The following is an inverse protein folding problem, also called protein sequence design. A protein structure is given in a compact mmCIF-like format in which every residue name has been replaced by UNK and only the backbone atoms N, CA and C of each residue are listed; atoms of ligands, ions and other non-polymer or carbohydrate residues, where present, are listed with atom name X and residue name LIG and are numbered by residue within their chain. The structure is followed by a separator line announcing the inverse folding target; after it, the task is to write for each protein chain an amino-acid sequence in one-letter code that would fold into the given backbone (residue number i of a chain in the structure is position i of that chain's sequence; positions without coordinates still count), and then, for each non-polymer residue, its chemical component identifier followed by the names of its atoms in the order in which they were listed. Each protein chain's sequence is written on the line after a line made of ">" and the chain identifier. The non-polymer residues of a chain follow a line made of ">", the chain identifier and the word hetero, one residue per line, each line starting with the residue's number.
data_IF_867984680800
#
_entry.id   IF_867984680800
#
_cell.length_a   1.000
_cell.length_b   1.000
_cell.length_c   1.000
_cell.angle_alpha   90.00
_cell.angle_beta   90.00
_cell.angle_gamma   90.00
#
_symmetry.space_group_name_H-M   'P 1'
#
loop_
_entity.id
_entity.type
_entity.pdbx_description
1 polymer ?
#
# COMPACT_ATOMS: atom_id res chain seq x y z
N UNK A 1 1.57 -14.76 0.36
CA UNK A 1 2.20 -14.49 1.49
C UNK A 1 2.62 -15.52 2.84
N UNK A 2 3.69 -16.07 3.04
CA UNK A 2 3.65 -16.92 4.15
C UNK A 2 3.33 -16.05 4.95
N UNK A 3 2.41 -17.21 6.19
CA UNK A 3 1.02 -16.85 7.15
C UNK A 3 2.01 -15.98 8.28
N UNK A 4 3.27 -15.61 8.19
CA UNK A 4 3.97 -14.92 9.31
C UNK A 4 4.60 -13.32 8.77
N UNK A 5 3.75 -12.81 7.78
CA UNK A 5 3.83 -11.87 7.46
C UNK A 5 2.47 -10.78 7.85
N UNK A 6 1.13 -11.55 8.08
CA UNK A 6 0.29 -10.64 8.02
C UNK A 6 -0.18 -10.38 9.52
N UNK A 7 0.29 -10.58 10.16
CA UNK A 7 0.35 -9.89 11.97
C UNK A 7 1.45 -10.27 12.39
N UNK A 8 2.62 -9.74 12.03
CA UNK A 8 4.12 -9.97 12.80
C UNK A 8 4.97 -8.57 11.89
N UNK A 9 5.63 -8.15 13.16
CA UNK A 9 6.68 -7.46 12.98
C UNK A 9 8.07 -7.67 12.31
N UNK A 10 8.13 -9.17 12.14
CA UNK A 10 8.73 -9.67 11.73
C UNK A 10 9.20 -9.62 9.86
N UNK A 11 8.27 -8.89 9.24
CA UNK A 11 7.77 -8.55 7.68
C UNK A 11 8.59 -7.51 7.71
N UNK A 12 8.96 -6.65 8.49
CA UNK A 12 9.76 -5.22 8.83
C UNK A 12 10.93 -5.29 8.69
N UNK A 13 11.40 -6.58 9.18
CA UNK A 13 12.74 -7.09 9.09
C UNK A 13 13.42 -7.11 8.02
N UNK A 14 12.84 -8.34 7.26
CA UNK A 14 12.77 -8.73 5.88
C UNK A 14 13.30 -7.81 4.85
N UNK A 15 13.52 -6.68 4.98
CA UNK A 15 14.11 -5.76 4.08
C UNK A 15 15.55 -5.06 4.65
N UNK A 16 15.22 -4.83 5.98
CA UNK A 16 16.56 -4.30 6.90
C UNK A 16 17.62 -5.99 6.76
N UNK A 17 17.38 -7.10 6.51
CA UNK A 17 17.95 -8.36 6.61
C UNK A 17 18.59 -8.10 5.07
N UNK A 18 17.63 -7.96 4.29
CA UNK A 18 18.39 -8.42 3.05
C UNK A 18 18.93 -7.23 2.76
N UNK A 19 18.99 -6.29 2.95
CA UNK A 19 19.89 -4.84 2.97
C UNK A 19 21.29 -5.18 3.21
N UNK A 20 21.01 -5.40 4.67
CA UNK A 20 22.39 -6.02 5.64
C UNK A 20 23.01 -7.05 5.02
N UNK A 21 22.81 -8.23 4.27
CA UNK A 21 23.32 -9.26 3.73
C UNK A 21 23.57 -8.62 2.14
N UNK A 22 23.22 -7.44 1.93
CA UNK A 22 23.85 -7.64 0.00
C UNK A 22 25.10 -6.05 0.52
N UNK A 23 24.81 -5.43 1.75
CA UNK A 23 26.16 -4.46 1.66
C UNK A 23 27.37 -5.47 2.43
N UNK A 24 26.84 -6.26 3.47
CA UNK A 24 28.06 -7.24 3.72
C UNK A 24 29.05 -8.10 2.62
N UNK A 25 28.11 -9.23 1.78
CA UNK A 25 28.26 -9.15 -0.12
C UNK A 25 29.23 -8.35 -0.54
N UNK A 26 28.71 -6.76 -0.80
CA UNK A 26 29.74 -6.07 -1.09
C UNK A 26 31.36 -5.91 -0.65
N UNK A 27 30.87 -5.40 0.92
CA UNK A 27 32.38 -5.05 1.43
C UNK A 27 33.14 -6.43 1.21
N UNK A 28 32.40 -7.51 1.15
CA UNK A 28 33.31 -8.71 0.94
C UNK A 28 34.00 -8.75 -0.32
N UNK A 29 33.53 -8.48 -1.36
CA UNK A 29 34.16 -8.66 -2.36
C UNK A 29 34.91 -7.72 -2.44
N UNK A 30 34.73 -6.44 -2.59
CA UNK A 30 35.54 -5.09 -2.26
C UNK A 30 37.20 -5.83 -1.32
N UNK A 31 36.81 -6.66 -0.48
CA UNK A 31 38.32 -7.48 -0.06
C UNK A 31 39.39 -8.64 -0.75
N UNK A 32 38.25 -8.88 -2.04
CA UNK A 32 38.79 -10.14 -2.72
C UNK A 32 38.08 -11.31 -2.21
N UNK A 33 36.99 -11.44 -1.87
CA UNK A 33 35.92 -12.75 -1.92
C UNK A 33 35.70 -12.84 -2.91
N UNK A 34 35.91 -13.98 -3.17
CA UNK A 34 35.43 -14.95 -4.53
C UNK A 34 34.15 -15.30 -4.44
N UNK A 35 32.71 -15.08 -5.54
CA UNK A 35 32.01 -16.08 -5.32
C UNK A 35 32.07 -16.86 -6.85
N UNK A 36 30.81 -17.67 -6.80
CA UNK A 36 30.92 -18.43 -8.45
C UNK A 36 30.34 -16.91 -9.01
N UNK A 37 30.79 -16.48 -10.56
CA UNK A 37 30.63 -15.51 -11.51
C UNK A 37 29.06 -16.33 -11.73
N UNK A 38 28.72 -17.53 -12.21
CA UNK A 38 27.65 -18.15 -12.82
C UNK A 38 26.48 -18.35 -11.77
N UNK A 39 26.70 -17.89 -10.92
CA UNK A 39 25.87 -18.31 -9.66
C UNK A 39 24.29 -17.91 -10.03
N UNK A 40 23.74 -17.35 -11.03
CA UNK A 40 22.90 -17.08 -11.72
C UNK A 40 21.71 -17.68 -12.51
N UNK A 41 22.42 -17.78 -13.59
CA UNK A 41 22.18 -18.67 -14.56
C UNK A 41 22.82 -20.00 -14.48
N UNK A 42 23.52 -21.01 -13.62
CA UNK A 42 24.23 -22.27 -13.24
C UNK A 42 23.40 -23.03 -13.30
N UNK A 43 23.59 -24.23 -14.08
CA UNK A 43 22.59 -25.52 -13.11
C UNK A 43 22.88 -25.71 -11.55
N UNK A 44 21.42 -25.84 -11.04
CA UNK A 44 21.33 -26.00 -9.48
C UNK A 44 22.01 -24.36 -9.16
N UNK A 45 21.88 -22.87 -9.84
CA UNK A 45 21.92 -22.05 -9.43
C UNK A 45 20.77 -21.35 -9.52
N UNK A 46 20.76 -19.63 -9.11
CA UNK A 46 19.62 -18.98 -8.15
C UNK A 46 18.46 -19.32 -9.26
N UNK A 47 18.25 -19.41 -10.41
CA UNK A 47 17.49 -19.00 -11.34
C UNK A 47 16.99 -20.49 -11.68
N UNK A 48 17.67 -21.91 -11.45
CA UNK A 48 17.60 -23.06 -11.93
C UNK A 48 16.55 -23.44 -10.56
N UNK A 49 17.22 -22.68 -9.15
CA UNK A 49 16.44 -23.50 -7.62
C UNK A 49 15.22 -22.72 -7.47
N UNK A 50 15.27 -21.56 -7.78
CA UNK A 50 13.80 -20.53 -7.62
C UNK A 50 12.95 -20.41 -8.88
N UNK A 51 13.59 -21.01 -9.80
CA UNK A 51 12.06 -20.85 -11.25
C UNK A 51 12.10 -19.86 -11.93
N UNK A 52 13.05 -20.13 -13.12
CA UNK A 52 12.63 -18.83 -14.18
C UNK A 52 12.71 -19.69 -15.59
N UNK A 53 11.85 -19.59 -16.38
CA UNK A 53 11.58 -20.63 -17.80
C UNK A 53 12.15 -19.25 -19.08
N UNK A 54 12.12 -17.91 -18.79
CA UNK A 54 12.48 -16.81 -19.84
C UNK A 54 13.25 -16.06 -18.82
N UNK A 55 14.83 -16.47 -18.79
CA UNK A 55 15.85 -15.48 -18.54
C UNK A 55 16.57 -14.42 -18.83
N UNK A 56 15.48 -14.36 -20.28
CA UNK A 56 15.83 -13.22 -21.01
C UNK A 56 15.41 -11.97 -21.23
N UNK A 57 13.93 -11.93 -20.26
CA UNK A 57 13.15 -10.81 -19.65
C UNK A 57 13.82 -10.16 -18.64
N UNK A 58 14.67 -10.65 -17.83
CA UNK A 58 15.90 -9.74 -16.87
C UNK A 58 16.35 -8.58 -17.74
N UNK A 59 17.02 -8.99 -18.22
CA UNK A 59 17.78 -7.80 -20.00
C UNK A 59 17.32 -7.38 -20.62
N UNK A 60 16.31 -7.77 -20.83
CA UNK A 60 15.58 -7.28 -22.06
C UNK A 60 15.42 -5.63 -21.58
N UNK A 61 15.51 -4.79 -22.33
CA UNK A 61 15.03 -3.60 -22.37
C UNK A 61 16.15 -2.53 -21.43
N UNK A 62 16.98 -3.16 -20.86
CA UNK A 62 17.60 -2.52 -20.41
C UNK A 62 18.45 -1.40 -21.18
N UNK A 63 18.19 -0.08 -19.96
CA UNK A 63 18.97 0.74 -20.51
C UNK A 63 17.53 1.94 -21.38
N UNK A 64 16.62 1.27 -22.02
CA UNK A 64 15.77 1.57 -22.68
C UNK A 64 14.31 1.92 -21.87
N UNK A 65 13.55 0.72 -20.94
CA UNK A 65 12.84 1.13 -20.30
C UNK A 65 13.08 0.41 -18.74
N UNK A 66 12.63 1.01 -17.84
CA UNK A 66 12.79 1.03 -16.23
C UNK A 66 11.44 1.08 -15.40
N UNK A 67 11.25 -0.45 -14.99
CA UNK A 67 10.05 -0.67 -14.23
C UNK A 67 9.71 0.35 -12.79
N UNK A 68 10.86 1.12 -11.84
CA UNK A 68 10.80 2.16 -11.45
C UNK A 68 9.96 3.19 -12.03
N UNK A 69 10.09 3.58 -13.01
CA UNK A 69 9.06 4.49 -13.84
C UNK A 69 7.81 3.92 -14.72
N UNK A 70 7.77 2.77 -15.42
CA UNK A 70 6.39 2.32 -15.77
C UNK A 70 5.59 1.47 -15.09
N UNK A 71 6.35 0.79 -14.05
CA UNK A 71 5.41 -0.06 -12.60
C UNK A 71 5.35 0.79 -11.16
N UNK A 72 6.18 1.93 -11.19
CA UNK A 72 5.95 1.72 -9.40
C UNK A 72 4.60 2.85 -9.04
N UNK A 73 4.18 1.86 -8.02
CA UNK A 73 3.28 2.56 -7.31
C UNK A 73 3.86 3.17 -6.40
N UNK A 74 2.89 4.19 -5.34
CA UNK A 74 3.03 4.83 -4.49
C UNK A 74 2.06 4.98 -3.34
N UNK A 75 2.35 4.72 -2.18
CA UNK A 75 0.86 4.57 -1.73
C UNK A 75 0.46 5.71 -0.91
N UNK A 76 -0.44 6.67 -1.52
CA UNK A 76 -1.14 7.82 -0.44
C UNK A 76 -1.36 7.27 0.50
N UNK A 77 -1.72 6.09 1.20
CA UNK A 77 -2.54 6.09 2.12
C UNK A 77 -1.87 4.88 3.17
N UNK A 78 -2.07 4.77 4.30
CA UNK A 78 -1.40 3.81 5.31
C UNK A 78 -2.34 2.48 3.88
N UNK A 79 -0.89 1.09 4.99
CA UNK A 79 -1.27 -0.47 4.73
C UNK A 79 -1.28 -0.80 3.53
N UNK A 80 -2.31 -2.14 3.16
CA UNK A 80 -1.95 -2.73 1.60
C UNK A 80 -2.42 -2.23 0.66
N UNK A 81 -1.73 -2.06 -0.53
CA UNK A 81 -1.93 -0.95 -1.59
C UNK A 81 -3.36 -1.76 -2.45
N UNK A 82 -3.74 -3.26 -2.64
CA UNK A 82 -5.26 -3.57 -3.11
C UNK A 82 -6.57 -2.94 -1.90
N UNK A 83 -6.40 -2.41 -0.55
CA UNK A 83 -6.95 -2.29 0.28
C UNK A 83 -7.30 -0.75 0.21
N UNK A 84 -6.66 0.30 -0.80
CA UNK A 84 -7.09 1.49 -0.61
C UNK A 84 -8.04 2.21 -1.21
N UNK A 85 -8.26 1.13 -2.62
CA UNK A 85 -9.85 1.37 -3.50
C UNK A 85 -10.94 0.64 -2.46
N UNK A 86 -10.57 0.07 -1.83
CA UNK A 86 -11.62 -0.45 -0.55
C UNK A 86 -12.00 0.95 0.30
N UNK A 87 -11.24 1.42 0.90
CA UNK A 87 -11.21 2.68 1.70
C UNK A 87 -11.38 3.74 1.20
N UNK A 88 -11.48 4.05 0.07
CA UNK A 88 -11.94 5.17 -0.85
C UNK A 88 -13.07 4.99 -1.73
N UNK A 89 -13.77 3.35 -1.90
CA UNK A 89 -14.63 3.22 -2.14
C UNK A 89 -16.02 3.82 -1.09
N UNK A 90 -15.46 3.14 -0.25
CA UNK A 90 -16.48 3.51 1.44
C UNK A 90 -16.94 4.34 1.84
N UNK A 91 -15.52 5.16 1.40
CA UNK A 91 -15.51 7.17 1.61
C UNK A 91 -16.34 7.88 1.15
N UNK A 92 -16.37 7.54 -0.54
CA UNK A 92 -17.46 7.60 -1.35
C UNK A 92 -19.08 7.77 -0.88
N UNK A 93 -19.17 5.80 -0.86
CA UNK A 93 -20.54 5.91 -0.22
C UNK A 93 -21.10 7.09 0.95
N UNK A 94 -20.09 6.82 2.00
CA UNK A 94 -20.37 7.76 3.52
C UNK A 94 -21.01 8.82 2.66
N UNK A 95 -20.05 9.50 2.33
CA UNK A 95 -20.22 10.93 1.71
C UNK A 95 -21.01 11.22 1.05
N UNK A 96 -21.47 10.59 -0.07
CA UNK A 96 -22.64 10.96 -0.89
C UNK A 96 -24.08 10.25 -0.26
N UNK A 97 -24.11 10.05 0.42
CA UNK A 97 -25.46 8.97 0.84
C UNK A 97 -25.54 9.79 2.08
N UNK A 98 -24.59 10.69 2.76
CA UNK A 98 -24.35 11.37 4.08
C UNK A 98 -24.18 10.14 4.59
N UNK A 99 -24.07 9.26 5.07
CA UNK A 99 -24.23 8.01 6.43
C UNK A 99 -23.34 8.69 7.33
N UNK A 100 -24.48 8.37 8.70
CA UNK A 100 -23.55 7.96 9.71
C UNK A 100 -23.22 6.65 10.14
N UNK A 101 -22.11 6.37 11.23
CA UNK A 101 -21.98 5.29 11.74
C UNK A 101 -23.23 4.45 12.35
N UNK A 102 -24.03 5.28 13.42
CA UNK A 102 -25.22 4.93 14.02
C UNK A 102 -26.10 4.05 12.94
N UNK A 103 -26.63 4.61 11.45
CA UNK A 103 -27.73 4.50 10.36
C UNK A 103 -26.97 3.30 9.80
N UNK A 104 -25.76 2.89 9.96
CA UNK A 104 -25.00 1.21 9.11
C UNK A 104 -25.87 0.42 9.87
N UNK A 105 -26.37 -0.66 9.24
CA UNK A 105 -27.04 -2.01 8.94
C UNK A 105 -25.71 -2.67 8.58
N UNK A 106 -25.42 -2.98 7.56
CA UNK A 106 -24.34 -3.99 7.00
C UNK A 106 -23.33 -2.69 5.75
N UNK A 107 -22.12 -3.04 5.78
CA UNK A 107 -20.67 -2.81 4.83
C UNK A 107 -20.77 -3.79 4.01
N UNK A 108 -20.99 -3.78 2.31
CA UNK A 108 -20.38 -4.73 1.46
C UNK A 108 -19.51 -4.59 0.78
N UNK A 109 -18.23 -5.28 1.03
CA UNK A 109 -17.22 -5.08 0.13
C UNK A 109 -17.39 -6.16 -1.13
N UNK A 110 -17.14 -5.85 -2.42
CA UNK A 110 -17.35 -6.92 -3.83
C UNK A 110 -15.92 -6.42 -4.55
N UNK A 111 -15.11 -7.41 -4.93
CA UNK A 111 -13.97 -7.05 -6.13
C UNK A 111 -13.97 -7.86 -7.01
N UNK A 112 -12.92 -7.29 -7.81
CA UNK A 112 -12.84 -8.65 -9.12
C UNK A 112 -12.50 -9.58 -8.91
N UNK A 113 -13.12 -10.53 -9.52
CA UNK A 113 -12.08 -11.95 -9.44
C UNK A 113 -10.98 -12.17 -9.80
N UNK A 114 -9.91 -11.69 -9.26
CA UNK A 114 -8.78 -12.17 -9.47
C UNK A 114 -8.01 -13.47 -8.93
N UNK A 115 -7.72 -14.84 -9.97
CA UNK A 115 -7.42 -16.22 -10.00
C UNK A 115 -5.97 -15.64 -9.15
N UNK A 116 -4.88 -14.67 -9.74
CA UNK A 116 -3.46 -14.61 -9.19
C UNK A 116 -3.41 -14.41 -7.80
N UNK A 117 -4.26 -13.33 -7.66
CA UNK A 117 -4.43 -12.86 -6.15
C UNK A 117 -5.19 -13.91 -5.28
N UNK A 118 -4.43 -14.56 -4.61
CA UNK A 118 -5.49 -15.93 -3.26
C UNK A 118 -5.65 -15.15 -2.63
N UNK A 119 -6.71 -14.06 -2.25
CA UNK A 119 -6.52 -13.48 -1.07
C UNK A 119 -8.34 -13.70 -1.26
N UNK A 120 -8.25 -14.58 -0.17
CA UNK A 120 -10.01 -14.84 0.59
C UNK A 120 -11.29 -13.52 0.24
N UNK A 121 -12.04 -14.12 0.28
CA UNK A 121 -13.67 -12.97 0.20
C UNK A 121 -12.87 -12.07 1.32
N UNK A 122 -13.27 -10.82 0.75
CA UNK A 122 -13.43 -9.89 2.40
C UNK A 122 -14.59 -9.82 3.16
N UNK A 123 -14.73 -10.59 4.21
CA UNK A 123 -15.42 -11.01 5.13
C UNK A 123 -15.56 -10.13 6.41
N UNK A 124 -15.77 -10.10 7.74
CA UNK A 124 -15.52 -9.51 9.01
C UNK A 124 -14.40 -9.90 9.24
N UNK A 125 -13.44 -8.88 9.16
CA UNK A 125 -11.72 -8.98 9.82
C UNK A 125 -11.79 -9.63 11.39
N UNK A 126 -10.18 -9.63 11.36
CA UNK A 126 -9.84 -9.26 12.26
C UNK A 126 -10.36 -8.00 13.16
N UNK A 127 -10.27 -7.70 14.07
CA UNK A 127 -10.31 -6.38 15.25
C UNK A 127 -8.38 -6.02 14.85
N UNK A 128 -8.29 -5.12 14.06
CA UNK A 128 -6.91 -4.85 14.48
C UNK A 128 -6.44 -4.22 15.95
N UNK A 129 -5.09 -4.78 16.30
CA UNK A 129 -4.40 -4.93 17.38
C UNK A 129 -3.11 -3.59 17.16
N UNK A 130 -2.58 -3.27 16.73
CA UNK A 130 -1.65 -3.00 16.04
C UNK A 130 -1.80 -2.52 14.70
N UNK A 131 -0.64 -1.61 14.16
CA UNK A 131 -0.58 -1.21 12.70
C UNK A 131 -0.53 -2.07 11.62
N UNK A 132 0.24 -3.25 12.11
CA UNK A 132 0.30 -4.76 11.12
C UNK A 132 -0.93 -5.18 10.65
N UNK A 133 -1.92 -4.83 11.59
CA UNK A 133 -3.05 -5.53 11.71
C UNK A 133 -4.01 -4.99 10.82
N UNK A 134 -3.57 -3.50 10.96
CA UNK A 134 -4.41 -2.55 10.39
C UNK A 134 -4.02 -2.31 8.80
N UNK A 135 -2.56 -2.81 8.45
CA UNK A 135 -2.29 -2.69 7.02
C UNK A 135 -2.72 -3.87 6.18
N UNK A 136 -3.42 -4.79 6.85
CA UNK A 136 -3.50 -6.16 6.20
C UNK A 136 -5.36 -6.63 6.59
N UNK A 137 -6.09 -5.42 6.69
CA UNK A 137 -7.48 -6.16 7.19
C UNK A 137 -8.74 -5.01 6.12
N UNK A 138 -9.08 -5.67 5.07
CA UNK A 138 -9.65 -4.79 4.09
C UNK A 138 -11.47 -4.43 5.27
N UNK A 139 -11.74 -4.60 6.34
CA UNK A 139 -12.50 -4.31 6.99
C UNK A 139 -12.54 -3.02 7.73
N UNK A 140 -11.00 -3.08 8.00
CA UNK A 140 -10.88 -1.92 8.82
C UNK A 140 -10.38 -0.77 7.68
N UNK A 141 -10.21 -0.94 6.45
CA UNK A 141 -10.34 0.11 5.63
C UNK A 141 -11.77 0.37 5.21
N UNK A 142 -12.89 -0.44 5.29
CA UNK A 142 -14.25 -0.05 4.94
C UNK A 142 -14.57 0.73 5.96
N UNK A 143 -14.92 0.14 7.33
CA UNK A 143 -15.22 0.76 8.21
C UNK A 143 -14.56 1.93 8.87
N UNK A 144 -13.53 2.41 8.92
CA UNK A 144 -12.88 3.42 9.59
C UNK A 144 -12.97 4.69 8.04
N UNK A 145 -13.41 4.19 6.74
CA UNK A 145 -13.66 5.38 5.82
C UNK A 145 -15.18 5.36 6.33
N UNK A 146 -15.81 4.55 6.57
CA UNK A 146 -17.73 5.29 6.55
C UNK A 146 -17.58 5.34 7.94
N UNK A 147 -16.73 5.56 9.05
CA UNK A 147 -17.23 6.22 10.13
C UNK A 147 -16.40 7.74 9.82
N UNK A 148 -15.21 7.74 9.79
CA UNK A 148 -15.01 9.62 8.98
C UNK A 148 -15.32 10.10 8.13
N UNK A 149 -16.00 9.53 6.89
CA UNK A 149 -16.25 9.57 5.61
C UNK A 149 -14.69 10.02 4.97
N UNK A 150 -13.82 9.50 5.12
CA UNK A 150 -12.29 9.55 4.78
C UNK A 150 -11.44 8.24 5.06
N UNK A 151 -10.08 8.57 4.37
CA UNK A 151 -9.34 7.12 4.70
C UNK A 151 -8.18 7.79 4.23
N UNK A 152 -7.17 8.33 5.39
CA UNK A 152 -6.16 8.96 5.04
C UNK A 152 -4.86 7.98 6.31
N UNK A 153 -3.71 8.91 6.56
CA UNK A 153 -2.81 8.61 7.61
C UNK A 153 -3.25 8.62 8.59
N UNK A 154 -4.00 9.48 9.00
CA UNK A 154 -4.75 9.48 10.12
C UNK A 154 -5.25 8.52 10.74
N UNK A 155 -5.50 7.42 10.16
CA UNK A 155 -6.05 5.88 10.25
C UNK A 155 -4.97 5.10 10.72
N UNK A 156 -3.91 5.13 10.64
CA UNK A 156 -2.63 4.28 11.48
C UNK A 156 -2.42 5.00 12.64
N UNK A 157 -3.31 5.82 13.13
CA UNK A 157 -2.96 5.99 14.96
C UNK A 157 -3.60 5.44 15.26
N UNK A 158 -2.84 4.61 16.56
CA UNK A 158 -3.11 3.96 17.86
C UNK A 158 -5.34 4.38 18.13
N UNK A 159 -5.13 5.49 18.25
CA UNK A 159 -6.64 6.70 18.41
C UNK A 159 -7.21 5.86 17.31
N UNK A 160 -7.16 5.76 16.19
CA UNK A 160 -7.89 5.33 15.21
C UNK A 160 -8.10 3.55 15.04
N UNK A 161 -7.20 2.88 15.08
CA UNK A 161 -7.22 1.71 15.36
C UNK A 161 -7.52 0.74 16.44
N UNK A 162 -7.97 1.42 17.73
CA UNK A 162 -8.81 1.30 19.06
C UNK A 162 -9.96 1.92 19.00
N UNK A 163 -10.45 2.67 18.24
CA UNK A 163 -12.08 3.29 17.87
C UNK A 163 -12.85 2.50 18.02
N UNK A 164 -13.83 2.34 19.21
CA UNK A 164 -14.88 1.77 19.36
C UNK A 164 -15.95 2.00 18.15
N UNK A 165 -15.93 3.00 17.86
CA UNK A 165 -17.08 3.14 16.59
C UNK A 165 -16.43 2.58 15.28
N UNK A 166 -15.23 2.43 14.85
CA UNK A 166 -15.11 1.72 13.85
C UNK A 166 -14.95 0.09 14.27
N UNK A 167 -14.21 -0.36 15.25
CA UNK A 167 -14.83 -1.75 15.65
C UNK A 167 -16.15 -2.38 15.32
N UNK A 168 -17.46 -1.27 15.97
CA UNK A 168 -18.67 -2.18 15.79
C UNK A 168 -18.86 -1.75 14.35
N UNK A 169 -17.83 -0.97 13.75
CA UNK A 169 -18.60 -1.06 11.77
C UNK A 169 -17.08 -2.37 11.37
N UNK A 170 -16.59 -2.66 12.03
CA UNK A 170 -15.77 -3.80 11.29
C UNK A 170 -16.91 -4.99 11.40
N UNK A 171 -17.64 -5.33 12.58
CA UNK A 171 -18.31 -6.04 13.08
C UNK A 171 -19.71 -6.73 11.86
N UNK A 172 -20.01 -5.19 11.14
CA UNK A 172 -20.91 -5.20 10.05
C UNK A 172 -20.78 -5.35 8.57
N UNK A 173 -19.47 -5.76 8.42
CA UNK A 173 -18.38 -5.72 6.89
C UNK A 173 -19.12 -7.33 6.79
N UNK A 174 -19.62 -7.05 5.40
CA UNK A 174 -20.06 -8.71 4.33
C UNK A 174 -19.11 -8.48 3.45
N UNK A 175 -18.53 -9.72 2.85
CA UNK A 175 -18.17 -10.45 1.56
C UNK A 175 -19.29 -9.75 0.74
N UNK A 176 -19.26 -8.92 -0.48
CA UNK A 176 -20.22 -9.17 -1.57
C UNK A 176 -19.83 -9.91 -3.10
N UNK A 177 -20.94 -10.33 -3.60
CA UNK A 177 -20.74 -10.88 -5.28
C UNK A 177 -19.65 -10.28 -5.69
N UNK A 178 -18.41 -11.04 -6.27
CA UNK A 178 -17.64 -10.34 -7.00
C UNK A 178 -18.23 -9.23 -7.96
N UNK A 179 -17.51 -8.64 -8.56
CA UNK A 179 -18.02 -6.85 -9.58
C UNK A 179 -17.08 -7.55 -10.84
N UNK A 180 -17.93 -7.47 -11.94
CA UNK A 180 -17.72 -7.79 -13.22
C UNK A 180 -16.84 -6.58 -13.59
N UNK A 181 -15.45 -6.51 -13.65
CA UNK A 181 -14.47 -5.30 -14.09
C UNK A 181 -13.38 -6.20 -15.04
N UNK A 182 -12.24 -5.76 -15.78
CA UNK A 182 -11.28 -5.99 -16.50
C UNK A 182 -10.51 -6.54 -14.92
N UNK A 183 -10.34 -7.75 -14.90
CA UNK A 183 -9.48 -8.08 -13.72
C UNK A 183 -8.21 -8.42 -14.49
N UNK A 184 -7.60 -7.46 -15.41
CA UNK A 184 -5.92 -7.78 -15.57
C UNK A 184 -5.51 -6.41 -15.20
N UNK A 185 -6.38 -5.48 -15.90
CA UNK A 185 -6.43 -4.24 -16.05
C UNK A 185 -6.80 -3.39 -13.79
N UNK A 186 -7.74 -4.14 -13.55
CA UNK A 186 -8.12 -3.29 -12.46
C UNK A 186 -8.74 -4.41 -11.21
N UNK A 187 -7.35 -5.25 -11.04
CA UNK A 187 -7.44 -6.32 -10.04
C UNK A 187 -7.51 -6.00 -8.93
N UNK A 188 -7.22 -4.62 -8.58
CA UNK A 188 -7.35 -3.83 -7.39
C UNK A 188 -8.56 -3.20 -7.13
N UNK A 189 -9.24 -3.20 -7.71
CA UNK A 189 -10.47 -2.36 -7.76
C UNK A 189 -11.63 -2.75 -6.68
N UNK A 190 -12.29 -2.38 -6.36
CA UNK A 190 -13.19 -2.25 -5.15
C UNK A 190 -14.64 -1.88 -5.23
N UNK A 191 -15.67 -2.15 -5.10
CA UNK A 191 -16.94 -1.66 -4.54
C UNK A 191 -17.47 -1.96 -3.30
N UNK A 192 -17.74 -0.86 -2.58
CA UNK A 192 -18.20 -1.03 -1.16
C UNK A 192 -20.01 -0.57 -1.26
N UNK A 193 -21.11 -0.98 -0.88
CA UNK A 193 -22.19 -0.82 -0.59
C UNK A 193 -22.51 -0.91 0.77
N UNK A 194 -23.04 0.55 1.52
CA UNK A 194 -23.35 0.44 2.87
C UNK A 194 -25.31 0.77 2.77
N UNK A 195 -25.44 -0.34 3.51
CA UNK A 195 -26.90 -0.30 3.88
C UNK A 195 -27.07 -0.09 4.79
N UNK A 196 -28.39 1.00 4.59
CA UNK A 196 -28.57 1.92 6.20
C UNK A 196 -29.95 1.03 6.53
N UNK A 197 -30.43 1.34 8.20
CA UNK A 197 -31.36 0.92 8.69
C UNK A 197 -32.66 1.32 8.33
N UNK A 198 -32.71 2.08 7.70
CA UNK A 198 -33.71 2.65 6.68
C UNK A 198 -33.75 2.13 5.54
N UNK A 199 -33.39 1.24 5.11
CA UNK A 199 -33.50 0.24 3.63
C UNK A 199 -32.90 0.96 2.78
N UNK A 200 -32.02 2.09 2.56
CA UNK A 200 -31.05 2.55 2.09
C UNK A 200 -30.22 2.29 1.51
N UNK A 201 -29.71 2.19 0.34
CA UNK A 201 -28.23 1.44 0.03
C UNK A 201 -27.43 2.72 -0.51
N UNK A 202 -26.47 3.39 -0.28
CA UNK A 202 -25.41 4.03 -0.81
C UNK A 202 -24.03 3.48 -1.62
N UNK A 203 -23.61 2.98 -2.71
CA UNK A 203 -22.72 2.52 -3.35
C UNK A 203 -21.39 3.18 -3.87
N UNK A 204 -20.39 3.58 -3.62
CA UNK A 204 -19.29 3.70 -4.58
C UNK A 204 -17.98 2.63 -4.84
N UNK A 205 -17.45 3.24 -6.14
CA UNK A 205 -16.78 2.11 -6.81
C UNK A 205 -15.69 2.83 -7.25
N UNK A 206 -14.49 1.95 -6.36
CA UNK A 206 -13.10 2.61 -7.21
C UNK A 206 -12.41 1.59 -7.79
N UNK A 207 -11.77 2.15 -9.44
CA UNK A 207 -11.27 1.44 -10.37
C UNK A 207 -9.75 0.36 -9.82
N UNK A 208 -9.32 1.92 -9.22
CA UNK A 208 -7.68 1.40 -9.13
C UNK A 208 -7.34 2.28 -8.33
N UNK A 209 -6.14 1.87 -7.34
CA UNK A 209 -5.72 2.96 -6.00
C UNK A 209 -5.28 3.94 -6.61
N UNK A 210 -5.29 5.11 -5.99
CA UNK A 210 -4.22 6.26 -6.73
C UNK A 210 -2.85 6.48 -6.55
N UNK A 211 -2.23 6.70 -7.28
CA UNK A 211 -0.66 6.37 -7.29
C UNK A 211 -0.64 4.87 -7.83
N UNK A 212 -1.12 3.70 -8.24
CA UNK A 212 -0.74 3.36 -9.48
C UNK A 212 -0.48 3.35 -10.33
N UNK A 213 0.09 2.73 -11.45
CA UNK A 213 0.70 2.96 -12.82
C UNK A 213 -0.78 2.91 -13.90
N UNK A 214 -2.22 2.49 -13.52
CA UNK A 214 -3.48 2.24 -13.93
C UNK A 214 -4.06 4.07 -13.70
N UNK A 215 -3.64 4.51 -12.38
CA UNK A 215 -4.56 5.83 -12.33
C UNK A 215 -3.36 6.77 -12.29
N UNK A 216 -2.14 6.76 -12.15
CA UNK A 216 -1.16 7.47 -12.18
C UNK A 216 -0.87 9.05 -10.93
N UNK A 217 -0.17 8.97 -10.47
CA UNK A 217 0.20 9.98 -9.63
C UNK A 217 1.12 11.15 -9.98
N UNK A 218 1.12 12.32 -9.44
CA UNK A 218 1.25 13.88 -9.52
C UNK A 218 1.55 14.09 -8.91
N UNK A 219 2.70 14.71 -8.71
CA UNK A 219 3.70 16.03 -7.43
C UNK A 219 2.64 16.19 -6.26
N UNK A 220 1.38 16.82 -6.42
CA UNK A 220 0.33 17.19 -5.87
C UNK A 220 0.56 16.65 -4.84
N UNK A 221 -0.03 14.87 -5.19
CA UNK A 221 -0.28 14.07 -4.26
C UNK A 221 1.10 13.75 -3.44
N UNK A 222 1.97 13.30 -4.22
CA UNK A 222 3.44 13.52 -3.50
C UNK A 222 4.02 14.49 -1.87
N UNK A 223 3.50 15.72 -2.90
CA UNK A 223 3.75 16.96 -1.99
C UNK A 223 2.87 16.96 -0.72
N UNK A 224 1.78 16.54 -0.90
CA UNK A 224 0.60 16.58 0.08
C UNK A 224 0.83 15.27 1.16
N UNK A 225 1.24 14.35 0.55
CA UNK A 225 1.80 13.03 1.46
C UNK A 225 2.80 13.22 2.33
N UNK A 226 4.02 13.97 1.56
CA UNK A 226 5.54 14.56 2.52
C UNK A 226 4.50 15.07 3.28
N UNK A 227 3.91 16.45 2.79
CA UNK A 227 3.95 17.08 4.42
C UNK A 227 2.99 16.68 5.84
N UNK A 228 2.15 15.45 4.81
CA UNK A 228 0.96 15.13 6.07
C UNK A 228 2.34 14.48 6.41
N UNK A 229 3.66 13.56 6.14
CA UNK A 229 4.35 12.63 7.14
C UNK A 229 5.32 13.15 7.97
N UNK A 230 5.83 14.32 7.00
CA UNK A 230 7.17 14.55 7.97
C UNK A 230 6.57 15.95 8.58
N UNK A 231 5.52 16.51 8.75
CA UNK A 231 5.07 17.03 9.95
C UNK A 231 4.72 16.16 11.07
N UNK A 232 4.35 15.08 10.96
CA UNK A 232 4.62 13.74 12.38
C UNK A 232 6.07 13.87 13.03
N UNK A 233 6.72 14.33 12.40
CA UNK A 233 8.28 14.36 12.56
C UNK A 233 8.54 15.94 13.61
N UNK A 234 10.01 15.48 14.67
CA UNK A 234 10.31 16.64 15.30
C UNK A 234 10.95 17.67 14.29
N UNK A 235 10.46 17.99 12.52
CA UNK A 235 10.91 18.89 12.25
C UNK A 235 10.39 19.89 11.85
N UNK A 236 11.19 21.27 12.00
CA UNK A 236 10.32 22.26 11.89
C UNK A 236 10.04 22.62 10.81
N UNK A 237 8.50 23.53 10.61
CA UNK A 237 8.15 23.52 8.78
C UNK A 237 8.78 24.17 7.80
N UNK A 238 9.82 25.26 8.39
CA UNK A 238 10.72 26.04 7.33
C UNK A 238 11.80 24.30 6.75
N UNK A 239 12.11 23.66 7.78
CA UNK A 239 12.92 22.68 7.24
C UNK A 239 12.51 21.97 6.32
N UNK A 240 10.92 20.90 6.29
CA UNK A 240 10.35 20.88 6.02
C UNK A 240 10.37 20.82 4.08
N UNK A 241 9.81 22.16 3.99
CA UNK A 241 9.57 22.94 2.68
C UNK A 241 10.98 23.24 2.15
N UNK A 242 12.01 23.48 2.83
CA UNK A 242 13.34 23.60 1.91
C UNK A 242 13.66 22.43 2.18
N UNK A 243 13.14 21.34 2.40
CA UNK A 243 13.53 19.63 2.03
C UNK A 243 12.81 19.21 0.73
N UNK A 244 11.48 19.70 0.76
CA UNK A 244 10.21 19.57 -0.44
C UNK A 244 11.27 19.89 -1.82
N UNK A 245 11.94 21.05 -1.28
CA UNK A 245 11.95 22.07 -2.56
C UNK A 245 13.14 21.34 -2.88
N UNK A 246 14.21 20.75 -2.28
CA UNK A 246 15.38 19.86 -2.92
C UNK A 246 15.05 18.33 -3.59
N UNK A 247 14.00 18.03 -3.27
CA UNK A 247 13.54 16.88 -3.51
C UNK A 247 13.16 17.19 -5.03
N UNK A 248 12.26 18.29 -5.00
CA UNK A 248 11.82 18.74 -6.15
C UNK A 248 12.82 18.97 -7.58
N UNK A 249 13.92 19.30 -6.99
CA UNK A 249 14.73 19.97 -7.87
C UNK A 249 16.31 18.73 -7.93
N UNK A 250 16.02 18.02 -7.34
CA UNK A 250 17.02 16.65 -7.01
C UNK A 250 18.14 16.64 -7.95
N UNK A 251 17.73 16.51 -9.00
CA UNK A 251 18.70 16.35 -10.40
C UNK A 251 19.74 17.70 -9.94
N UNK A 252 19.64 18.80 -9.71
CA UNK A 252 20.18 19.95 -9.95
C UNK A 252 21.11 19.69 -8.09
N UNK A 253 21.14 18.81 -7.81
CA UNK A 253 21.86 18.33 -5.68
C UNK A 253 23.26 18.11 -6.90
N UNK A 254 24.12 18.57 -6.37
CA UNK A 254 25.63 18.09 -6.48
C UNK A 254 26.00 17.36 -5.71
N UNK A 255 25.63 17.42 -3.97
CA UNK A 255 25.86 16.62 -2.85
C UNK A 255 24.36 16.65 -2.60
N UNK A 256 24.76 15.01 -1.89
CA UNK A 256 23.39 14.65 -1.23
C UNK A 256 22.97 15.05 0.48
N UNK A 257 24.33 15.87 1.18
CA UNK A 257 24.05 16.31 2.26
C UNK A 257 23.36 17.40 2.29
N UNK A 258 23.12 17.89 1.13
CA UNK A 258 22.16 19.59 0.96
C UNK A 258 20.72 18.95 1.48
N UNK A 259 20.34 17.99 0.84
CA UNK A 259 19.21 17.24 1.26
C UNK A 259 19.24 16.52 3.01
N UNK A 260 20.08 16.06 3.09
CA UNK A 260 20.22 14.93 4.48
C UNK A 260 20.59 15.86 5.77
N UNK A 261 21.12 17.25 5.77
CA UNK A 261 21.22 18.40 6.93
C UNK A 261 20.18 18.91 7.04
N UNK A 262 19.16 19.06 6.26
CA UNK A 262 17.62 19.72 6.19
C UNK A 262 16.64 18.25 7.25
N UNK A 263 17.12 17.32 7.01
CA UNK A 263 16.11 16.35 7.66
C UNK A 263 17.14 15.88 9.29
N UNK A 264 17.74 16.43 9.81
CA UNK A 264 18.45 15.92 10.93
C UNK A 264 17.65 17.30 12.16
#
# INVERSE_FOLDING_TARGET
>A
MPASSDSSEAREYFAGNAALMGMNAALAAQKGYIAEERILEAKKGFFDVYGGEDLDCITRDWGREWDVITDMAIKLVPGGHPHHTTGEAAAIAAREGNVTPDQVESIIIARPINRKLRTGPPGPGKHPKNLVDVAHTPAYFAAAAVADRDFSWVHASEKKFLDPVIHQLIDKVQAGEPITLDAEKYYQGAQVTIKTKDGRSHTGTVYAPRGSGVRGIDWVDVDAKYRTLVAMSNLGAQKLENSLKVIREFREVSNVSTLTSLLR
#
